data_IF_504851680125
#
_entry.id   IF_504851680125
#
_cell.length_a   1.000
_cell.length_b   1.000
_cell.length_c   1.000
_cell.angle_alpha   90.00
_cell.angle_beta   90.00
_cell.angle_gamma   90.00
#
_symmetry.space_group_name_H-M   'P 1'
#
loop_
_entity.id
_entity.type
_entity.pdbx_description
1 polymer ?
#
# COMPACT_ATOMS: atom_id res chain seq x y z
N UNK A 1 -32.96 -12.08 -11.45
CA UNK A 1 -32.44 -12.38 -9.97
C UNK A 1 -30.85 -12.23 -10.33
N UNK A 2 -30.23 -10.76 -10.44
CA UNK A 2 -28.95 -10.24 -10.66
C UNK A 2 -27.95 -11.05 -9.27
N UNK A 3 -27.11 -12.43 -9.84
CA UNK A 3 -26.18 -13.11 -8.93
C UNK A 3 -25.04 -11.96 -8.52
N UNK A 4 -25.42 -10.63 -7.87
CA UNK A 4 -24.12 -9.98 -7.19
C UNK A 4 -23.21 -11.13 -6.41
N UNK A 5 -22.48 -11.21 -7.18
CA UNK A 5 -21.36 -11.76 -6.72
C UNK A 5 -20.73 -10.70 -5.83
N UNK A 6 -21.10 -10.67 -4.21
CA UNK A 6 -20.59 -9.28 -3.85
C UNK A 6 -18.86 -9.58 -3.74
N UNK A 7 -18.24 -8.51 -4.77
CA UNK A 7 -17.00 -8.15 -5.28
C UNK A 7 -16.29 -8.16 -3.91
N UNK A 8 -15.83 -9.40 -3.40
CA UNK A 8 -14.63 -9.57 -1.81
C UNK A 8 -13.82 -8.16 -2.27
N UNK A 9 -13.87 -7.17 -0.66
CA UNK A 9 -12.94 -6.42 -1.19
C UNK A 9 -11.47 -6.74 -0.94
N UNK A 10 -10.99 -6.24 -2.39
CA UNK A 10 -9.80 -6.25 -2.93
C UNK A 10 -8.64 -5.41 -2.06
N UNK A 11 -8.00 -5.48 -0.81
CA UNK A 11 -6.96 -4.83 -0.43
C UNK A 11 -5.63 -4.88 -0.46
N UNK A 12 -4.47 -3.66 -0.70
CA UNK A 12 -3.62 -3.69 -1.19
C UNK A 12 -2.64 -3.03 0.33
N UNK A 13 -1.96 -3.46 0.54
CA UNK A 13 -1.05 -2.95 1.78
C UNK A 13 0.47 -2.92 1.18
N UNK A 14 0.96 -1.40 0.99
CA UNK A 14 2.25 -1.53 0.23
C UNK A 14 2.72 -0.65 0.76
N UNK A 15 4.08 -0.67 1.00
CA UNK A 15 5.47 0.09 2.04
C UNK A 15 6.62 -0.69 1.73
N UNK A 16 7.50 0.35 3.03
CA UNK A 16 8.51 0.08 3.43
C UNK A 16 9.05 -1.54 3.96
N UNK A 17 10.05 -1.60 4.26
CA UNK A 17 10.79 -2.38 5.07
C UNK A 17 9.88 -3.04 6.56
N UNK A 18 9.26 -1.88 6.81
CA UNK A 18 8.54 -1.88 8.07
C UNK A 18 7.20 -2.62 8.17
N UNK A 19 6.51 -2.96 6.78
CA UNK A 19 5.06 -3.68 6.81
C UNK A 19 6.11 -4.98 6.36
N UNK A 20 7.79 -5.44 6.47
CA UNK A 20 7.77 -6.91 5.67
C UNK A 20 7.44 -8.38 6.54
N UNK A 21 7.26 -8.05 8.30
CA UNK A 21 6.94 -8.78 8.60
C UNK A 21 5.02 -8.91 8.94
N UNK A 22 4.47 -8.17 8.40
CA UNK A 22 3.08 -8.01 8.56
C UNK A 22 2.52 -9.35 7.36
N UNK A 23 1.70 -10.39 8.43
CA UNK A 23 1.11 -11.65 7.26
C UNK A 23 -0.72 -11.13 7.12
N UNK A 24 -1.03 -10.88 6.15
CA UNK A 24 -2.19 -10.48 6.04
C UNK A 24 -3.33 -11.49 6.15
N UNK A 25 -2.63 -12.47 6.09
CA UNK A 25 -4.13 -13.67 6.98
C UNK A 25 -4.44 -13.47 8.20
N UNK A 26 -3.69 -13.08 8.95
CA UNK A 26 -3.91 -12.92 10.01
C UNK A 26 -4.56 -11.15 10.67
N UNK A 27 -4.49 -10.19 9.64
CA UNK A 27 -5.26 -9.02 9.52
C UNK A 27 -6.13 -9.18 9.23
N UNK A 28 -7.00 -9.96 8.59
CA UNK A 28 -8.52 -9.91 8.31
C UNK A 28 -9.30 -11.16 7.06
N UNK A 29 -10.29 -11.22 7.47
CA UNK A 29 -11.20 -12.55 6.58
C UNK A 29 -11.21 -12.09 4.76
N UNK A 30 -11.19 -10.72 4.77
CA UNK A 30 -10.90 -10.39 3.37
C UNK A 30 -9.43 -10.88 2.69
N UNK A 31 -9.77 -10.51 1.35
CA UNK A 31 -8.53 -10.36 0.77
C UNK A 31 -7.56 -9.52 0.72
N UNK A 32 -6.41 -9.20 1.25
CA UNK A 32 -5.50 -8.57 1.72
C UNK A 32 -4.13 -8.94 0.77
N UNK A 33 -3.85 -7.90 -0.29
CA UNK A 33 -2.27 -8.36 -1.02
C UNK A 33 -1.50 -7.58 0.08
N UNK A 34 0.18 -7.67 0.38
CA UNK A 34 1.02 -7.06 0.16
C UNK A 34 2.14 -6.65 -0.15
N UNK A 35 2.46 -5.75 -0.61
CA UNK A 35 3.82 -5.02 -1.79
C UNK A 35 4.86 -4.54 -0.63
N UNK A 36 5.82 -4.66 -0.36
CA UNK A 36 7.23 -4.53 0.63
C UNK A 36 7.74 -4.16 -0.64
N UNK A 37 8.59 -2.84 -0.61
CA UNK A 37 9.36 -2.40 -1.40
C UNK A 37 11.01 -1.64 -0.11
N UNK A 38 11.86 -2.22 0.16
CA UNK A 38 12.56 -1.92 1.30
C UNK A 38 13.35 -0.86 0.85
N UNK A 39 13.59 0.20 1.31
CA UNK A 39 14.50 1.35 0.91
C UNK A 39 13.53 2.42 0.42
N UNK A 40 12.53 1.96 -0.55
CA UNK A 40 12.27 3.01 -1.24
C UNK A 40 11.10 4.11 -0.56
N UNK A 41 11.41 5.89 -0.59
CA UNK A 41 10.85 6.97 -0.28
C UNK A 41 9.15 6.65 -0.39
N UNK A 42 8.94 7.91 -0.14
CA UNK A 42 7.76 8.11 0.20
C UNK A 42 7.19 8.21 -1.51
N UNK A 43 7.71 9.01 -2.28
CA UNK A 43 7.61 9.65 -3.51
C UNK A 43 7.42 7.87 -4.37
N UNK A 44 8.55 7.34 -4.51
CA UNK A 44 9.10 5.68 -5.33
C UNK A 44 7.88 4.70 -4.66
N UNK A 45 7.32 5.15 -3.41
CA UNK A 45 5.98 4.34 -3.29
C UNK A 45 4.98 4.32 -3.94
N UNK A 46 4.53 5.71 -3.80
CA UNK A 46 3.45 6.25 -4.63
C UNK A 46 3.19 6.14 -6.17
N UNK A 47 4.35 5.72 -6.74
CA UNK A 47 5.19 5.28 -8.39
C UNK A 47 4.42 3.87 -8.37
N UNK A 48 4.98 2.75 -7.40
CA UNK A 48 4.38 1.27 -7.40
C UNK A 48 3.59 1.46 -6.92
N UNK A 49 2.62 2.09 -6.06
CA UNK A 49 0.90 1.92 -5.95
C UNK A 49 0.47 2.44 -7.06
N UNK A 50 0.48 3.13 -8.31
CA UNK A 50 0.13 3.44 -9.74
C UNK A 50 0.12 2.15 -9.80
N UNK A 51 1.43 1.98 -10.67
CA UNK A 51 1.64 0.36 -10.85
C UNK A 51 0.58 -1.01 -10.50
N UNK A 52 0.69 -0.92 -9.10
CA UNK A 52 -0.26 -2.09 -8.43
C UNK A 52 -1.74 -1.59 -9.19
N UNK A 53 -2.30 -0.46 -9.36
CA UNK A 53 -3.83 -0.21 -9.31
C UNK A 53 -3.62 -0.86 -10.78
N UNK A 54 -3.16 -0.43 -11.73
CA UNK A 54 -3.33 -1.18 -13.19
C UNK A 54 -3.66 -2.80 -13.06
N UNK A 55 -2.91 -3.16 -12.04
CA UNK A 55 -2.52 -4.66 -12.60
C UNK A 55 -3.56 -5.63 -11.28
N UNK A 56 -3.80 -4.69 -10.67
CA UNK A 56 -4.70 -5.21 -9.73
C UNK A 56 -6.06 -5.02 -8.84
N UNK A 57 -6.07 -3.85 -9.23
CA UNK A 57 -7.56 -2.59 -9.16
C UNK A 57 -8.05 -2.94 -7.71
N UNK A 58 -7.37 -2.71 -7.07
CA UNK A 58 -7.45 -2.88 -5.10
C UNK A 58 -8.79 -2.14 -4.87
N UNK A 59 -9.47 -2.58 -4.37
CA UNK A 59 -10.67 -1.68 -3.93
C UNK A 59 -10.19 -0.19 -2.85
N UNK A 60 -9.32 -0.54 -1.94
CA UNK A 60 -8.66 0.21 -1.09
C UNK A 60 -7.40 -0.44 -0.93
N UNK A 61 -6.77 1.01 -0.55
CA UNK A 61 -5.16 1.05 -0.30
C UNK A 61 -4.71 1.68 0.66
N UNK A 62 -3.87 0.70 1.26
CA UNK A 62 -3.21 1.42 3.12
C UNK A 62 -1.75 1.49 2.12
N UNK A 63 -0.74 2.62 2.37
CA UNK A 63 0.13 3.05 2.33
C UNK A 63 0.79 2.95 3.85
N UNK A 64 2.26 2.94 3.75
CA UNK A 64 3.22 2.79 4.73
C UNK A 64 4.45 3.30 4.12
N UNK A 65 4.76 4.38 4.27
CA UNK A 65 5.97 5.40 3.89
C UNK A 65 6.28 6.11 4.53
N UNK A 66 7.49 6.80 3.81
CA UNK A 66 7.84 8.22 4.93
C UNK A 66 9.32 8.20 5.98
N UNK A 67 9.38 6.74 6.49
CA UNK A 67 10.22 6.65 7.33
C UNK A 67 11.89 6.82 6.72
N UNK A 68 12.15 6.43 5.20
CA UNK A 68 13.15 6.64 4.88
C UNK A 68 13.85 7.97 4.28
N UNK A 69 12.31 8.54 4.36
CA UNK A 69 12.17 9.96 3.84
C UNK A 69 12.77 11.01 5.24
N UNK A 70 12.63 10.66 6.34
CA UNK A 70 12.67 11.36 7.37
C UNK A 70 14.32 11.86 8.03
N UNK A 71 15.37 10.96 7.30
CA UNK A 71 16.72 11.85 7.59
C UNK A 71 16.76 13.02 6.72
N UNK A 72 16.22 13.53 6.11
CA UNK A 72 16.29 14.39 5.02
C UNK A 72 14.95 15.88 5.02
N UNK A 73 13.70 15.27 4.96
CA UNK A 73 12.42 15.58 5.27
C UNK A 73 11.46 15.79 6.35
N UNK A 74 10.62 16.69 6.68
CA UNK A 74 9.53 16.48 7.51
C UNK A 74 8.62 16.14 7.08
N UNK A 75 7.78 15.45 8.61
CA UNK A 75 6.28 15.05 7.87
C UNK A 75 5.63 15.35 7.24
N UNK A 76 5.44 16.54 6.77
CA UNK A 76 4.57 17.46 6.13
C UNK A 76 5.36 17.50 4.78
N UNK A 77 6.29 17.25 4.47
CA UNK A 77 7.44 17.05 3.02
C UNK A 77 6.99 15.43 2.82
N UNK A 78 7.17 14.73 3.74
CA UNK A 78 6.69 13.13 3.04
C UNK A 78 5.07 13.25 2.57
N UNK A 79 4.30 13.22 3.33
CA UNK A 79 3.31 13.75 2.86
C UNK A 79 2.76 13.71 1.47
N UNK A 80 3.44 15.33 1.39
CA UNK A 80 3.30 16.42 -0.06
C UNK A 80 4.14 14.88 -0.90
N UNK A 81 5.03 14.16 -0.56
CA UNK A 81 5.84 13.79 -1.71
C UNK A 81 4.67 12.14 -2.09
N UNK A 82 3.71 11.86 -1.42
CA UNK A 82 2.57 10.68 -1.99
C UNK A 82 1.44 11.69 -2.80
N UNK A 83 1.85 11.16 -4.37
CA UNK A 83 0.90 11.63 -5.23
C UNK A 83 0.18 11.13 -5.99
#
# INVERSE_FOLDING_TARGET
MENQSENKPNIAIVGGSMIKNINPGKLSRKRVNKFTFPGKRAEEIASEVKNINVQLHPTHVIIHAGTNNLPTDTGDQCIKNIK
#
